data_IF_331054336466
#
_entry.id   IF_331054336466
#
_cell.length_a   1.000
_cell.length_b   1.000
_cell.length_c   1.000
_cell.angle_alpha   90.00
_cell.angle_beta   90.00
_cell.angle_gamma   90.00
#
_symmetry.space_group_name_H-M   'P 1'
#
loop_
_entity.id
_entity.type
_entity.pdbx_description
1 polymer ?
#
# COMPACT_ATOMS: atom_id res chain seq x y z
N UNK A 1 -27.95 1.54 6.82
CA UNK A 1 -26.77 1.57 5.88
C UNK A 1 -25.83 0.91 6.53
N UNK A 2 -25.50 -0.80 6.25
CA UNK A 2 -24.35 -1.33 6.45
C UNK A 2 -23.07 -0.71 6.68
N UNK A 3 -22.30 -0.82 8.40
CA UNK A 3 -21.20 0.06 8.43
C UNK A 3 -20.10 -0.84 8.01
N UNK A 4 -20.07 -0.71 6.33
CA UNK A 4 -19.01 -1.13 5.62
C UNK A 4 -17.77 -0.48 6.20
N UNK A 5 -16.70 -1.64 6.92
CA UNK A 5 -15.23 -0.78 6.91
C UNK A 5 -14.51 -0.80 5.95
N UNK A 6 -14.37 0.38 6.01
CA UNK A 6 -12.61 1.33 4.91
C UNK A 6 -12.17 0.76 5.84
N UNK A 7 -11.40 -0.14 5.29
CA UNK A 7 -9.81 -0.65 5.65
C UNK A 7 -8.83 -0.68 4.62
N UNK A 8 -7.45 -0.05 5.22
CA UNK A 8 -6.46 -0.30 4.15
C UNK A 8 -5.24 -0.46 5.22
N UNK A 9 -4.35 -1.34 4.68
CA UNK A 9 -2.97 -1.75 4.86
C UNK A 9 -1.82 -1.59 4.23
N UNK A 10 -1.25 -0.18 5.26
CA UNK A 10 0.05 0.41 4.23
C UNK A 10 1.02 -0.08 5.06
N UNK A 11 2.24 -0.77 4.64
CA UNK A 11 3.50 -1.54 4.85
C UNK A 11 4.49 -0.45 3.71
N UNK A 12 5.90 -0.25 5.08
CA UNK A 12 7.03 0.09 4.07
C UNK A 12 7.62 -0.64 3.65
N UNK A 13 7.86 -1.60 3.47
CA UNK A 13 8.25 -2.72 2.61
C UNK A 13 8.13 -4.47 3.01
N UNK A 14 8.43 -5.55 2.14
CA UNK A 14 8.75 -7.05 2.73
C UNK A 14 6.88 -7.68 3.30
N UNK A 15 6.27 -7.80 1.77
CA UNK A 15 5.03 -8.42 2.19
C UNK A 15 5.43 -9.82 2.38
N UNK A 16 6.13 -10.31 3.41
CA UNK A 16 6.18 -11.53 4.11
C UNK A 16 5.05 -12.26 4.46
N UNK A 17 4.68 -13.74 4.58
CA UNK A 17 3.78 -14.69 5.07
C UNK A 17 3.24 -13.75 6.34
N UNK A 18 4.15 -13.41 7.45
CA UNK A 18 3.02 -12.53 8.75
C UNK A 18 2.25 -11.71 8.35
N UNK A 19 2.56 -10.97 7.67
CA UNK A 19 1.90 -9.95 6.84
C UNK A 19 0.69 -10.29 5.67
N UNK A 20 0.97 -11.29 5.09
CA UNK A 20 -0.19 -11.88 4.36
C UNK A 20 -1.47 -12.27 5.36
N UNK A 21 -0.49 -13.57 6.37
CA UNK A 21 -1.88 -13.48 7.56
C UNK A 21 -2.15 -12.48 8.32
N UNK A 22 -1.60 -11.44 8.63
CA UNK A 22 -2.52 -9.98 8.81
C UNK A 22 -3.41 -9.53 7.68
N UNK A 23 -2.92 -9.43 7.12
CA UNK A 23 -3.92 -8.78 5.89
C UNK A 23 -5.57 -9.73 5.86
N UNK A 24 -5.24 -11.04 5.37
CA UNK A 24 -6.09 -12.03 5.55
C UNK A 24 -6.93 -11.85 7.05
N UNK A 25 -6.64 -11.75 7.97
CA UNK A 25 -6.96 -11.65 9.13
C UNK A 25 -7.92 -10.28 9.23
N UNK A 26 -7.78 -9.32 8.63
CA UNK A 26 -8.10 -8.19 8.38
C UNK A 26 -9.57 -8.36 7.72
N UNK A 27 -10.02 -9.27 6.72
CA UNK A 27 -10.98 -9.26 6.22
C UNK A 27 -12.13 -10.28 7.12
N UNK A 28 -11.98 -10.58 8.10
CA UNK A 28 -12.60 -11.22 8.80
C UNK A 28 -12.97 -12.70 8.07
N UNK A 29 -12.47 -12.88 7.09
CA UNK A 29 -12.53 -14.56 6.28
C UNK A 29 -11.66 -15.51 7.13
N UNK A 30 -12.26 -16.69 6.85
CA UNK A 30 -11.55 -17.31 7.21
C UNK A 30 -10.67 -18.05 6.22
N UNK A 31 -10.91 -18.11 5.21
CA UNK A 31 -10.30 -18.36 3.68
C UNK A 31 -10.44 -17.19 2.64
N UNK A 32 -9.68 -16.12 2.73
CA UNK A 32 -10.25 -14.85 1.73
C UNK A 32 -9.48 -15.21 0.47
N UNK A 33 -10.26 -14.56 -0.43
CA UNK A 33 -10.16 -14.67 -2.00
C UNK A 33 -9.12 -12.82 -1.55
N UNK A 34 -7.38 -13.12 -1.98
CA UNK A 34 -6.78 -11.66 -2.25
C UNK A 34 -6.25 -12.12 -3.55
N UNK A 35 -6.69 -10.58 -4.50
CA UNK A 35 -6.07 -10.26 -5.05
C UNK A 35 -4.48 -9.67 -5.41
N UNK A 36 -3.10 -9.96 -5.63
CA UNK A 36 -2.53 -8.97 -6.11
C UNK A 36 -2.53 -8.31 -7.54
N UNK A 37 -2.35 -6.90 -7.10
CA UNK A 37 -2.13 -6.19 -8.47
C UNK A 37 -0.78 -5.54 -8.62
N UNK A 38 -0.41 -6.40 -9.71
CA UNK A 38 1.24 -6.49 -9.70
C UNK A 38 1.83 -5.38 -10.96
N UNK A 39 0.91 -4.30 -10.79
CA UNK A 39 1.09 -3.08 -11.64
C UNK A 39 2.36 -2.16 -11.80
N UNK A 40 2.46 -2.45 -10.88
CA UNK A 40 4.50 -1.31 -10.22
C UNK A 40 5.14 -2.51 -10.63
N UNK A 41 5.17 -3.22 -10.74
CA UNK A 41 6.36 -4.50 -11.36
C UNK A 41 5.93 -4.73 -12.87
N UNK A 42 4.76 -3.86 -13.33
CA UNK A 42 4.82 -3.97 -14.92
C UNK A 42 4.10 -5.92 -15.06
N UNK A 43 3.33 -6.06 -14.06
CA UNK A 43 3.18 -7.85 -14.20
C UNK A 43 3.81 -8.76 -14.26
N UNK A 44 5.49 -8.85 -14.03
CA UNK A 44 6.46 -9.19 -13.83
C UNK A 44 5.55 -11.03 -13.31
N UNK A 45 6.12 -11.48 -14.45
CA UNK A 45 6.05 -13.32 -13.85
C UNK A 45 6.33 -13.81 -12.93
N UNK A 46 7.72 -13.41 -12.58
CA UNK A 46 8.69 -13.76 -11.81
C UNK A 46 7.89 -13.30 -10.17
N UNK A 47 7.78 -12.21 -10.23
CA UNK A 47 6.83 -11.34 -9.11
C UNK A 47 5.31 -11.80 -8.89
N UNK A 48 4.68 -12.42 -9.90
CA UNK A 48 3.57 -13.09 -9.82
C UNK A 48 3.90 -14.32 -8.94
N UNK A 49 4.63 -15.54 -9.25
CA UNK A 49 5.34 -16.93 -9.05
C UNK A 49 5.36 -16.56 -7.45
N UNK A 50 5.94 -15.38 -7.29
CA UNK A 50 6.52 -15.37 -5.69
C UNK A 50 5.81 -15.15 -4.77
N UNK A 51 4.68 -14.27 -5.45
CA UNK A 51 3.22 -13.64 -4.66
C UNK A 51 2.40 -15.35 -4.35
N UNK A 52 2.20 -16.16 -5.45
CA UNK A 52 1.51 -17.24 -5.25
C UNK A 52 1.87 -18.42 -4.65
N UNK A 53 3.24 -18.38 -4.51
CA UNK A 53 4.23 -19.21 -3.57
C UNK A 53 4.34 -18.70 -2.02
N UNK A 54 4.49 -17.53 -2.05
CA UNK A 54 4.45 -16.72 -0.49
C UNK A 54 3.10 -17.15 0.21
N UNK A 55 2.04 -17.38 -0.48
CA UNK A 55 0.52 -17.58 -0.27
C UNK A 55 0.13 -19.09 -0.03
N UNK A 56 1.40 -20.05 -0.62
CA UNK A 56 1.08 -21.51 -0.06
C UNK A 56 1.66 -21.70 1.35
N UNK A 57 0.41 -22.58 1.82
CA UNK A 57 0.73 -22.82 2.81
C UNK A 57 -0.42 -21.83 4.04
N UNK A 58 -0.74 -20.51 3.11
CA UNK A 58 -1.89 -19.81 4.18
C UNK A 58 -2.70 -20.32 3.99
N UNK A 59 -3.96 -19.39 4.91
CA UNK A 59 -5.67 -19.85 4.68
C UNK A 59 -5.76 -18.60 3.98
N UNK A 60 -5.18 -18.40 2.40
CA UNK A 60 -5.71 -17.43 1.63
C UNK A 60 -6.39 -18.11 0.57
N UNK A 61 -7.23 -17.91 -0.68
CA UNK A 61 -7.24 -18.25 -2.33
C UNK A 61 -6.67 -17.13 -2.84
N UNK A 62 -5.10 -17.29 -3.25
CA UNK A 62 -4.50 -16.25 -3.92
C UNK A 62 -4.98 -16.07 -5.23
N UNK A 63 -5.03 -14.54 -5.93
CA UNK A 63 -5.81 -13.72 -7.10
C UNK A 63 -4.88 -12.95 -7.74
N UNK A 64 -4.76 -12.75 -9.13
CA UNK A 64 -3.60 -12.21 -9.66
C UNK A 64 -4.79 -11.34 -10.74
N UNK A 65 -4.80 -10.15 -11.05
CA UNK A 65 -5.23 -8.88 -11.16
C UNK A 65 -4.30 -8.13 -12.48
N UNK A 66 -3.69 -8.87 -13.57
CA UNK A 66 -2.36 -8.07 -14.77
C UNK A 66 -3.61 -7.23 -15.44
N UNK A 67 -3.26 -6.04 -15.93
CA UNK A 67 -3.34 -5.08 -16.68
C UNK A 67 -3.06 -4.73 -18.26
N UNK A 68 -1.62 -5.10 -18.18
CA UNK A 68 -0.82 -5.54 -19.58
C UNK A 68 -1.56 -6.90 -19.86
N UNK A 69 -2.79 -6.76 -20.52
CA UNK A 69 -3.55 -8.12 -20.79
C UNK A 69 -4.08 -7.71 -22.18
N UNK A 70 -4.31 -8.83 -23.25
CA UNK A 70 -5.49 -8.96 -24.49
C UNK A 70 -6.33 -9.25 -23.96
N UNK A 71 -7.45 -8.72 -24.82
CA UNK A 71 -8.92 -8.72 -24.86
C UNK A 71 -9.26 -10.26 -25.10
N UNK A 72 -8.27 -11.27 -25.69
CA UNK A 72 -8.38 -12.30 -26.69
C UNK A 72 -8.55 -13.28 -25.11
N UNK A 73 -7.78 -13.16 -23.80
CA UNK A 73 -7.22 -13.64 -22.81
C UNK A 73 -7.98 -13.49 -21.90
N UNK A 74 -8.59 -12.17 -21.40
CA UNK A 74 -9.18 -11.91 -20.76
C UNK A 74 -10.94 -11.03 -20.54
N UNK A 75 -11.16 -12.19 -20.57
CA UNK A 75 -13.49 -11.59 -20.59
C UNK A 75 -13.60 -11.55 -19.88
N UNK A 76 -13.18 -10.61 -18.34
CA UNK A 76 -14.02 -10.44 -17.19
C UNK A 76 -13.77 -8.82 -17.33
N UNK A 77 -14.21 -7.92 -16.88
CA UNK A 77 -14.03 -6.80 -16.72
C UNK A 77 -13.01 -6.29 -14.98
N UNK A 78 -11.98 -5.34 -15.40
CA UNK A 78 -11.45 -5.14 -14.23
C UNK A 78 -12.30 -4.84 -13.02
N UNK A 79 -13.63 -4.28 -12.89
CA UNK A 79 -14.07 -3.60 -12.21
C UNK A 79 -15.02 -5.26 -11.49
N UNK A 80 -15.76 -6.14 -12.30
CA UNK A 80 -15.93 -7.26 -11.87
C UNK A 80 -14.99 -8.40 -11.36
N UNK A 81 -13.10 -8.31 -11.73
CA UNK A 81 -12.73 -8.94 -10.58
C UNK A 81 -12.42 -8.38 -9.70
N UNK A 82 -11.96 -7.24 -9.54
CA UNK A 82 -11.75 -6.42 -8.14
C UNK A 82 -12.85 -6.33 -7.45
N UNK A 83 -13.96 -6.38 -7.57
CA UNK A 83 -15.06 -6.13 -6.77
C UNK A 83 -15.53 -7.69 -6.08
N UNK A 84 -14.92 -8.68 -6.86
CA UNK A 84 -15.27 -9.77 -6.55
C UNK A 84 -14.26 -10.53 -5.35
N UNK A 85 -13.50 -9.62 -4.34
CA UNK A 85 -12.41 -10.05 -3.95
C UNK A 85 -12.44 -9.56 -2.56
N UNK A 86 -12.03 -10.22 -1.37
CA UNK A 86 -11.80 -9.98 0.19
C UNK A 86 -10.74 -8.92 0.22
N UNK A 87 -9.65 -9.30 -0.11
CA UNK A 87 -8.77 -8.28 -0.20
C UNK A 87 -7.73 -8.05 -1.32
N UNK A 88 -6.97 -6.98 -2.19
CA UNK A 88 -6.32 -6.15 -2.96
C UNK A 88 -5.34 -5.99 -2.39
N UNK A 89 -4.02 -6.65 -2.44
CA UNK A 89 -2.37 -6.43 -2.38
C UNK A 89 -1.94 -5.71 -3.61
N UNK A 90 -1.58 -4.41 -3.67
CA UNK A 90 -1.03 -4.08 -4.63
C UNK A 90 0.70 -3.96 -4.12
N UNK A 91 1.80 -4.71 -5.01
CA UNK A 91 3.35 -4.77 -5.54
C UNK A 91 3.67 -3.23 -5.23
N UNK A 92 5.12 -3.38 -4.77
CA UNK A 92 6.05 -2.51 -4.86
C UNK A 92 6.77 -2.14 -6.21
N UNK A 93 7.02 -1.39 -6.38
CA UNK A 93 8.19 -0.66 -8.04
C UNK A 93 7.54 0.59 -8.37
N UNK A 94 7.50 0.60 -9.69
CA UNK A 94 7.25 1.82 -9.76
C UNK A 94 5.50 2.68 -9.69
N UNK A 95 6.03 3.53 -9.14
CA UNK A 95 4.16 3.86 -7.88
C UNK A 95 3.68 4.85 -9.76
N UNK A 96 4.84 5.95 -10.10
CA UNK A 96 4.18 6.19 -10.79
C UNK A 96 3.93 6.41 -12.54
N UNK A 97 4.27 5.00 -13.18
CA UNK A 97 3.90 4.30 -14.16
C UNK A 97 2.95 3.47 -13.65
N UNK A 98 2.05 3.01 -12.12
CA UNK A 98 1.61 2.24 -11.93
C UNK A 98 0.27 3.36 -12.35
N UNK A 99 0.55 5.05 -11.31
CA UNK A 99 -0.46 5.80 -11.06
C UNK A 99 -1.25 5.96 -12.70
N UNK A 100 -0.56 6.28 -13.66
CA UNK A 100 -0.50 6.63 -15.08
C UNK A 100 -1.57 5.70 -15.82
N UNK A 101 -0.94 4.10 -15.96
CA UNK A 101 -1.88 2.98 -16.08
C UNK A 101 -2.90 2.80 -15.81
N UNK A 102 -3.15 2.91 -14.20
CA UNK A 102 -4.24 3.15 -13.34
C UNK A 102 -5.44 4.08 -13.91
N UNK A 103 -5.07 5.46 -13.90
CA UNK A 103 -6.06 6.34 -14.46
C UNK A 103 -6.22 6.30 -15.87
N UNK A 104 -5.53 5.82 -16.93
CA UNK A 104 -5.64 5.72 -18.35
C UNK A 104 -6.62 4.13 -18.11
N UNK A 105 -6.42 3.43 -17.28
CA UNK A 105 -7.58 2.04 -17.16
C UNK A 105 -8.98 2.17 -15.86
N UNK A 106 -8.99 3.97 -15.70
CA UNK A 106 -9.98 3.69 -14.71
C UNK A 106 -9.89 2.70 -13.28
N UNK A 107 -9.21 1.98 -13.20
CA UNK A 107 -8.54 1.49 -12.02
C UNK A 107 -8.82 1.79 -10.72
N UNK A 108 -8.13 3.21 -10.72
CA UNK A 108 -8.47 4.22 -9.48
C UNK A 108 -10.03 4.66 -8.84
N UNK A 109 -11.02 4.58 -9.90
CA UNK A 109 -11.96 4.41 -9.36
C UNK A 109 -12.66 3.26 -9.07
N UNK A 110 -12.14 2.12 -9.82
CA UNK A 110 -12.41 0.75 -9.30
C UNK A 110 -11.86 0.26 -7.60
N UNK A 111 -10.71 0.84 -7.77
CA UNK A 111 -10.21 0.49 -6.19
C UNK A 111 -11.26 1.48 -5.02
N UNK A 112 -11.24 2.29 -5.09
CA UNK A 112 -11.90 3.46 -4.79
C UNK A 112 -13.37 2.84 -4.06
N UNK A 113 -13.82 2.43 -5.19
CA UNK A 113 -15.36 1.27 -4.95
C UNK A 113 -15.28 0.33 -4.08
N UNK A 114 -14.03 -0.29 -4.46
CA UNK A 114 -13.66 -1.86 -3.61
C UNK A 114 -13.18 -1.41 -2.12
N UNK A 115 -12.83 0.17 -1.66
CA UNK A 115 -13.03 0.73 -0.27
C UNK A 115 -14.12 0.36 0.18
N UNK A 116 -14.76 1.35 -0.29
CA UNK A 116 -16.05 1.60 -0.18
C UNK A 116 -17.07 0.31 0.32
N UNK A 117 -16.74 -0.84 -0.30
CA UNK A 117 -17.89 -2.08 0.01
C UNK A 117 -16.79 -2.62 0.82
N UNK A 118 -15.88 -2.10 1.43
CA UNK A 118 -15.02 -2.85 2.75
C UNK A 118 -14.28 -3.78 1.84
N UNK A 119 -13.59 -4.05 0.97
CA UNK A 119 -12.55 -5.05 0.25
C UNK A 119 -11.46 -4.30 1.14
N UNK A 120 -10.75 -5.26 1.80
CA UNK A 120 -9.48 -4.52 2.58
C UNK A 120 -8.34 -4.26 1.64
N UNK A 121 -7.87 -3.35 1.30
CA UNK A 121 -7.04 -2.53 0.41
C UNK A 121 -5.46 -2.55 1.50
N UNK A 122 -4.47 -3.42 0.61
CA UNK A 122 -3.11 -3.29 0.82
C UNK A 122 -1.86 -2.85 0.00
N UNK A 123 -1.31 -3.03 0.62
CA UNK A 123 0.86 -2.74 0.14
C UNK A 123 2.10 -2.53 0.72
N UNK A 124 2.92 -2.78 -0.18
CA UNK A 124 4.08 -2.49 0.46
C UNK A 124 5.11 -1.71 -0.82
N UNK A 125 5.84 -0.75 0.11
CA UNK A 125 6.73 0.31 -1.19
C UNK A 125 5.65 1.25 -1.72
N UNK A 126 5.83 1.15 -3.12
CA UNK A 126 4.99 1.90 -4.03
C UNK A 126 3.09 1.32 -3.60
N UNK A 127 2.75 0.11 -3.50
CA UNK A 127 1.45 -0.38 -3.17
C UNK A 127 0.89 0.28 -1.69
N UNK A 128 2.11 0.95 -0.86
CA UNK A 128 1.27 1.66 0.33
C UNK A 128 1.67 2.74 0.15
N UNK A 129 2.58 3.62 -0.74
CA UNK A 129 2.48 4.86 -1.01
C UNK A 129 1.08 5.18 -1.76
N UNK A 130 0.56 4.61 -2.76
CA UNK A 130 -0.48 4.69 -3.41
C UNK A 130 -1.86 5.12 -2.98
N UNK A 131 -2.01 4.78 -1.68
CA UNK A 131 -3.43 4.47 -0.74
C UNK A 131 -3.36 6.30 -0.64
N UNK A 132 -2.30 6.95 -0.19
CA UNK A 132 -2.13 8.71 0.58
C UNK A 132 -2.56 9.59 -0.70
N UNK A 133 -2.41 10.91 -0.34
CA UNK A 133 -2.26 11.95 -1.21
C UNK A 133 -1.15 12.57 -1.84
N UNK A 134 -0.10 12.25 -1.33
CA UNK A 134 1.39 12.16 -2.05
C UNK A 134 2.24 11.11 -1.33
N UNK A 135 3.77 11.62 -1.95
CA UNK A 135 4.84 11.04 -1.27
C UNK A 135 5.82 11.16 -2.28
N UNK A 136 7.04 10.74 -1.76
CA UNK A 136 8.32 10.52 -2.56
C UNK A 136 8.51 9.21 -3.46
N UNK A 137 8.98 9.20 -4.41
CA UNK A 137 9.24 7.99 -5.22
C UNK A 137 10.12 8.31 -5.85
N UNK A 138 11.03 7.34 -6.50
CA UNK A 138 12.12 6.90 -7.20
C UNK A 138 11.73 6.20 -8.37
N UNK A 139 10.86 6.78 -9.48
CA UNK A 139 10.29 6.10 -10.42
C UNK A 139 10.67 6.94 -11.46
N UNK A 140 11.42 8.16 -10.97
CA UNK A 140 12.38 8.71 -11.94
C UNK A 140 13.88 8.29 -12.22
N UNK A 141 14.37 8.89 -12.96
CA UNK A 141 15.73 8.88 -12.95
C UNK A 141 16.70 10.00 -11.97
N UNK A 142 18.05 9.98 -11.94
CA UNK A 142 18.69 10.97 -11.25
C UNK A 142 18.22 11.56 -9.49
N UNK A 143 17.35 11.29 -9.04
CA UNK A 143 16.82 11.59 -7.87
C UNK A 143 15.68 11.53 -7.39
N UNK A 144 15.07 11.30 -6.06
CA UNK A 144 14.20 11.36 -5.34
C UNK A 144 13.05 12.13 -5.35
N UNK A 145 11.72 11.96 -6.54
CA UNK A 145 10.89 13.33 -6.67
C UNK A 145 9.76 12.74 -5.88
N UNK A 146 8.73 13.89 -6.28
CA UNK A 146 7.35 13.58 -5.60
C UNK A 146 6.63 12.92 -6.55
N UNK A 147 5.20 12.18 -6.07
CA UNK A 147 4.08 11.71 -6.95
C UNK A 147 2.62 11.88 -6.64
N UNK A 148 1.90 12.51 -7.05
CA UNK A 148 0.31 12.42 -6.54
C UNK A 148 -0.37 11.11 -6.62
N UNK A 149 -0.85 10.49 -5.38
CA UNK A 149 -1.55 9.17 -5.56
C UNK A 149 -3.22 9.33 -5.23
N UNK A 150 -3.60 8.17 -4.97
CA UNK A 150 -5.22 8.02 -5.29
C UNK A 150 -5.59 8.92 -3.73
N UNK A 151 -5.24 9.31 -2.89
CA UNK A 151 -5.57 10.28 -2.27
C UNK A 151 -7.16 9.83 -1.10
N UNK A 152 -7.13 8.45 -0.86
CA UNK A 152 -7.95 8.08 -0.29
C UNK A 152 -7.67 8.01 1.05
N UNK A 153 -6.45 7.74 1.60
CA UNK A 153 -5.94 8.41 3.33
C UNK A 153 -5.21 9.96 3.10
N UNK A 154 -5.79 11.13 3.62
CA UNK A 154 -5.34 12.55 4.00
C UNK A 154 -4.80 12.64 4.51
N UNK A 155 -2.87 12.04 3.98
CA UNK A 155 -2.09 12.42 4.74
C UNK A 155 -1.22 12.55 3.78
N UNK A 156 0.47 12.29 3.80
CA UNK A 156 1.21 11.85 3.49
C UNK A 156 2.03 10.80 3.35
N UNK A 157 2.61 10.14 2.68
CA UNK A 157 3.41 8.90 3.06
C UNK A 157 4.84 8.80 2.28
N UNK A 158 5.68 8.07 3.35
CA UNK A 158 7.31 7.73 2.94
C UNK A 158 7.30 6.56 3.47
N UNK A 159 7.61 5.21 2.70
CA UNK A 159 8.02 3.78 2.94
C UNK A 159 9.63 3.80 2.59
N UNK A 160 9.84 2.76 3.13
CA UNK A 160 11.51 2.58 3.09
C UNK A 160 12.34 3.56 4.05
N UNK A 161 11.74 4.08 5.17
CA UNK A 161 12.11 5.37 6.33
C UNK A 161 13.14 4.95 6.71
N UNK A 162 13.81 3.79 6.98
CA UNK A 162 15.02 3.49 7.41
C UNK A 162 16.21 2.56 6.59
N UNK A 163 15.71 1.99 5.21
CA UNK A 163 16.60 1.58 4.47
C UNK A 163 17.07 2.58 3.19
N UNK A 164 16.26 3.66 2.88
CA UNK A 164 16.78 4.09 1.65
C UNK A 164 17.35 5.51 2.16
N UNK A 165 18.65 6.23 2.75
CA UNK A 165 19.27 7.22 3.69
C UNK A 165 18.18 8.56 2.79
N UNK A 166 17.92 8.58 1.58
CA UNK A 166 17.83 10.29 1.14
C UNK A 166 16.02 10.18 0.82
N UNK A 167 15.70 9.61 1.62
CA UNK A 167 13.89 9.46 1.49
C UNK A 167 13.55 10.22 3.09
N UNK A 168 14.17 9.82 4.16
CA UNK A 168 13.78 10.57 5.45
C UNK A 168 14.35 12.03 5.64
N UNK A 169 15.25 12.49 5.19
CA UNK A 169 16.01 14.30 5.09
C UNK A 169 14.92 15.02 4.10
N UNK A 170 14.63 14.02 2.79
CA UNK A 170 13.98 14.51 1.58
C UNK A 170 12.01 14.99 2.04
N UNK A 171 11.68 13.69 3.13
CA UNK A 171 10.37 13.73 3.52
C UNK A 171 10.59 14.81 4.84
N UNK A 172 11.58 14.82 5.52
CA UNK A 172 11.47 16.07 6.81
C UNK A 172 11.58 17.35 5.53
N UNK A 173 12.22 17.50 4.44
CA UNK A 173 12.05 18.98 3.93
C UNK A 173 10.82 19.19 3.44
N UNK A 174 9.94 18.07 2.77
CA UNK A 174 8.85 18.27 1.91
C UNK A 174 7.70 18.58 3.26
N UNK A 175 7.65 18.16 4.43
CA UNK A 175 7.09 18.38 5.30
C UNK A 175 7.18 20.02 6.01
N UNK A 176 8.38 20.33 6.50
CA UNK A 176 8.90 21.34 6.72
C UNK A 176 8.43 22.71 5.72
N UNK A 177 8.67 22.58 4.76
CA UNK A 177 8.49 23.41 3.66
C UNK A 177 6.71 23.87 3.05
N UNK A 178 6.24 22.77 3.33
CA UNK A 178 4.48 22.94 3.29
C UNK A 178 4.05 21.83 1.69
N UNK A 179 5.38 21.59 1.52
CA UNK A 179 5.25 20.54 -0.07
C UNK A 179 4.43 19.77 0.46
N UNK A 180 4.61 18.69 1.45
CA UNK A 180 3.40 18.11 1.64
C UNK A 180 2.54 18.37 2.69
N UNK A 181 1.14 17.75 3.63
CA UNK A 181 0.81 17.88 4.17
C UNK A 181 1.46 16.93 5.58
N UNK A 182 1.27 16.74 7.16
CA UNK A 182 1.93 16.06 8.02
C UNK A 182 1.42 14.91 7.24
N UNK A 183 2.14 13.49 7.68
CA UNK A 183 1.75 12.08 7.25
C UNK A 183 2.63 11.26 8.08
N UNK A 184 2.53 9.56 7.38
CA UNK A 184 3.05 8.97 7.46
C UNK A 184 4.05 7.97 6.94
N UNK A 185 4.97 7.70 7.95
CA UNK A 185 6.45 7.08 7.25
C UNK A 185 6.14 5.43 7.83
N UNK A 186 6.79 4.17 7.22
CA UNK A 186 7.34 3.40 7.80
C UNK A 186 8.57 3.25 7.27
N UNK A 187 9.43 1.94 8.30
CA UNK A 187 10.27 1.45 7.91
C UNK A 187 10.02 0.30 7.30
N UNK A 188 10.94 -0.61 6.18
CA UNK A 188 10.56 -1.81 6.19
C UNK A 188 10.10 -3.02 7.42
N UNK A 189 9.56 -3.87 6.72
CA UNK A 189 8.20 -4.81 7.70
C UNK A 189 7.79 -4.09 8.86
N UNK A 190 7.37 -2.87 8.85
CA UNK A 190 6.26 -1.99 9.51
C UNK A 190 5.44 -1.60 8.87
N UNK A 191 4.00 -1.12 9.14
CA UNK A 191 2.95 -1.27 8.73
C UNK A 191 1.42 -0.80 9.20
N UNK A 192 1.27 0.12 9.08
CA UNK A 192 0.25 0.86 9.91
C UNK A 192 -1.34 0.34 9.22
N UNK A 193 -2.50 -0.33 10.04
CA UNK A 193 -3.52 -0.27 9.86
C UNK A 193 -4.33 0.78 9.80
N UNK A 194 -5.51 1.57 9.02
CA UNK A 194 -6.30 2.12 8.85
C UNK A 194 -7.40 1.83 8.57
N UNK A 195 -8.80 2.31 9.38
CA UNK A 195 -9.77 2.15 9.45
C UNK A 195 -10.20 3.78 9.02
N UNK A 196 -11.22 3.79 7.48
CA UNK A 196 -11.32 5.13 7.03
C UNK A 196 -9.75 5.93 6.95
N UNK A 197 -10.17 7.05 7.68
CA UNK A 197 -8.55 8.00 7.56
C UNK A 197 -7.80 7.91 8.86
N UNK A 198 -8.40 7.12 9.92
CA UNK A 198 -7.71 6.99 11.32
C UNK A 198 -6.82 5.83 11.19
N UNK A 199 -5.86 5.89 12.41
CA UNK A 199 -5.02 5.00 12.49
C UNK A 199 -5.79 3.76 13.65
N UNK A 200 -5.74 2.65 12.93
CA UNK A 200 -6.17 1.47 14.20
C UNK A 200 -5.51 0.59 14.54
N UNK A 201 -4.36 0.28 13.90
CA UNK A 201 -3.39 -0.69 14.38
C UNK A 201 -2.22 -0.07 13.88
N UNK A 202 -0.87 -0.34 14.47
CA UNK A 202 0.47 -0.42 13.53
C UNK A 202 1.22 -1.40 14.33
N UNK A 203 1.70 -2.42 13.59
CA UNK A 203 2.30 -3.55 13.28
C UNK A 203 3.79 -3.40 12.63
N UNK A 204 4.90 -4.98 13.41
CA UNK A 204 6.24 -4.92 12.45
C UNK A 204 6.13 -6.37 12.58
N UNK A 205 7.22 -6.40 11.92
CA UNK A 205 7.61 -8.20 11.30
C UNK A 205 8.85 -8.00 12.68
N UNK A 206 9.70 -6.84 12.89
CA UNK A 206 10.51 -6.91 13.58
C UNK A 206 10.33 -5.58 15.09
N UNK A 207 11.29 -6.10 16.04
CA UNK A 207 10.88 -5.38 17.39
C UNK A 207 11.87 -3.81 17.18
N UNK A 208 12.65 -3.46 15.60
CA UNK A 208 13.69 -2.73 15.32
C UNK A 208 12.81 -1.91 14.43
N UNK A 209 11.68 -2.40 13.97
CA UNK A 209 11.37 -1.51 12.39
C UNK A 209 9.70 -1.11 12.96
N UNK A 210 9.69 0.43 12.78
CA UNK A 210 8.73 0.98 13.27
C UNK A 210 7.97 1.82 11.95
N UNK A 211 6.72 2.39 13.06
CA UNK A 211 6.16 3.41 11.72
C UNK A 211 6.02 4.76 12.69
N UNK A 212 5.55 5.73 12.34
CA UNK A 212 5.90 7.25 12.42
C UNK A 212 5.02 8.28 12.38
N UNK A 213 4.24 8.94 12.90
CA UNK A 213 3.98 10.00 12.62
C UNK A 213 4.75 11.48 12.16
N UNK A 214 4.85 12.24 11.18
CA UNK A 214 5.40 13.09 10.57
C UNK A 214 5.31 14.10 10.52
N UNK A 215 5.84 15.62 11.05
CA UNK A 215 4.59 16.50 11.19
C UNK A 215 5.72 17.83 11.54
N UNK A 216 5.17 18.99 10.81
CA UNK A 216 5.78 20.29 11.47
C UNK A 216 5.21 21.34 12.44
N UNK A 217 5.50 21.63 13.63
CA UNK A 217 5.56 22.33 14.21
C UNK A 217 6.64 23.66 15.11
N UNK A 218 6.13 24.71 14.70
CA UNK A 218 6.86 25.79 14.87
C UNK A 218 8.00 26.20 14.09
N UNK A 219 8.07 25.49 12.62
CA UNK A 219 9.30 25.44 11.91
C UNK A 219 9.65 24.06 11.44
N UNK A 220 9.64 23.33 12.66
CA UNK A 220 10.99 22.35 12.89
C UNK A 220 9.93 21.03 12.70
N UNK A 221 10.55 20.11 12.03
CA UNK A 221 10.05 18.73 11.75
C UNK A 221 9.94 17.54 13.02
N UNK A 222 9.13 17.06 13.35
CA UNK A 222 8.91 16.16 14.31
C UNK A 222 8.49 15.22 13.99
N UNK A 223 8.63 13.60 14.44
CA UNK A 223 8.65 12.47 13.65
C UNK A 223 8.00 11.60 15.26
N UNK A 224 7.23 11.22 15.52
CA UNK A 224 6.18 9.79 16.70
C UNK A 224 6.41 9.07 16.44
N UNK A 225 7.10 8.05 16.47
CA UNK A 225 7.18 6.95 17.10
C UNK A 225 5.65 6.15 17.14
N UNK A 226 4.78 5.72 16.13
CA UNK A 226 3.78 4.60 16.82
C UNK A 226 3.69 3.05 17.45
N UNK A 227 3.16 3.53 18.91
CA UNK A 227 2.99 2.24 19.15
C UNK A 227 2.59 0.92 18.25
N UNK A 228 3.00 -0.28 18.43
CA UNK A 228 3.05 -1.17 17.83
C UNK A 228 2.99 -2.59 18.27
N UNK A 229 2.56 -3.65 17.28
CA UNK A 229 2.30 -4.97 17.98
C UNK A 229 3.30 -5.56 16.69
N UNK A 230 4.30 -6.32 17.52
CA UNK A 230 5.16 -7.45 16.60
C UNK A 230 4.43 -8.58 16.27
N UNK A 231 4.32 -9.14 15.05
CA UNK A 231 3.58 -10.14 14.65
C UNK A 231 4.89 -11.31 15.07
N UNK A 232 4.14 -12.11 15.62
CA UNK A 232 4.76 -13.64 15.21
C UNK A 232 4.51 -14.62 13.99
#
# INVERSE_FOLDING_TARGET
MSNTKRTIFACGAGLLAPFLQHMASLTGKKRPRICLLPTAVADSPAFIETWLTRCGGLDIEPHVQKVFISSYDQKISFEESLLSMDGIVVSGGNTLNMMAIWKAQGIDKILRKAWDQGIVLAGGSAGSLCWFEHGTTDSRPIEITTVDCLGFLEASHCPHYDSEPTRRPLYHNYIRSGTFKPGYACDDYAGIVFEGNTVRQVVSLKEECNAYYVYAENGEVKERILEKVVLK
#
